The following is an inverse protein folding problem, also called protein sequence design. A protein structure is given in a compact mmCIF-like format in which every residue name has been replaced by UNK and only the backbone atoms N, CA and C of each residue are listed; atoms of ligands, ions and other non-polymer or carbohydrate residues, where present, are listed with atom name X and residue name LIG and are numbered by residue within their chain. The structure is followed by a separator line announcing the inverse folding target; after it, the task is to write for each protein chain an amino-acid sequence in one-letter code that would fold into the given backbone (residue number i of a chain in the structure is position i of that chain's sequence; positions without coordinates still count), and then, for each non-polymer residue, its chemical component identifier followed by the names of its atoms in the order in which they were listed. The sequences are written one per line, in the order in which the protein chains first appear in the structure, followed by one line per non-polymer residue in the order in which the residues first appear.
data_IF_962856938791
#
_entry.id   IF_962856938791
#
_cell.length_a   1.000
_cell.length_b   1.000
_cell.length_c   1.000
_cell.angle_alpha   90.00
_cell.angle_beta   90.00
_cell.angle_gamma   90.00
#
_symmetry.space_group_name_H-M   'P 1'
#
loop_
_entity.id
_entity.type
_entity.pdbx_description
1 polymer ?
#
# COMPACT_ATOMS: atom_id res chain seq x y z
N UNK A 1 1.40 4.99 -5.41
CA UNK A 1 0.95 5.91 -6.38
C UNK A 1 1.44 6.92 -6.09
N UNK A 2 1.43 7.77 -7.58
CA UNK A 2 2.40 9.11 -6.92
C UNK A 2 1.95 10.20 -7.92
N UNK A 3 2.03 11.67 -7.83
CA UNK A 3 1.44 12.54 -8.45
C UNK A 3 2.18 13.01 -9.80
N UNK A 4 1.97 13.39 -11.10
CA UNK A 4 2.71 14.17 -12.01
C UNK A 4 2.83 15.42 -11.63
N UNK A 5 3.27 16.11 -13.10
CA UNK A 5 3.31 17.75 -12.26
C UNK A 5 2.09 18.46 -13.03
N UNK A 6 0.95 17.62 -13.53
CA UNK A 6 -0.39 17.90 -14.35
C UNK A 6 -1.41 17.40 -13.30
N UNK A 7 -0.77 17.03 -11.77
CA UNK A 7 -1.67 16.62 -10.81
C UNK A 7 -2.63 15.57 -11.30
N UNK A 8 -2.00 14.19 -11.97
CA UNK A 8 -2.76 13.27 -12.41
C UNK A 8 -1.89 11.81 -11.61
N UNK A 9 -2.73 11.16 -10.86
CA UNK A 9 -2.01 9.97 -9.79
C UNK A 9 -1.87 8.68 -11.04
N UNK A 10 -0.76 8.41 -11.03
CA UNK A 10 -0.25 6.94 -11.58
C UNK A 10 0.46 5.93 -10.57
N UNK A 11 0.11 4.91 -11.22
CA UNK A 11 0.52 3.61 -10.19
C UNK A 11 2.16 2.96 -10.44
N UNK A 12 3.06 4.03 -9.70
CA UNK A 12 4.33 3.26 -9.92
C UNK A 12 5.27 4.10 -8.47
N UNK A 13 6.28 2.84 -8.11
CA UNK A 13 6.82 2.89 -7.11
C UNK A 13 8.14 3.84 -6.93
N UNK A 14 9.02 4.03 -7.92
CA UNK A 14 10.17 4.65 -7.59
C UNK A 14 9.43 6.51 -7.69
N UNK A 15 10.26 6.82 -7.03
CA UNK A 15 10.13 8.62 -7.12
C UNK A 15 10.44 8.85 -8.74
N UNK A 16 11.82 8.22 -9.08
CA UNK A 16 12.13 8.50 -10.70
C UNK A 16 12.22 7.38 -11.28
N UNK A 17 11.95 7.46 -12.42
CA UNK A 17 11.26 6.43 -13.92
C UNK A 17 12.35 5.75 -14.22
N UNK A 18 13.63 6.38 -13.87
CA UNK A 18 14.58 5.55 -14.07
C UNK A 18 14.73 3.99 -14.30
N UNK A 19 14.70 3.27 -13.25
CA UNK A 19 15.26 1.61 -13.48
C UNK A 19 13.95 0.84 -13.89
N UNK A 20 12.24 1.22 -14.20
CA UNK A 20 11.49 0.68 -15.02
C UNK A 20 11.53 1.11 -16.89
N UNK A 21 11.61 2.34 -17.23
CA UNK A 21 11.78 2.96 -18.09
C UNK A 21 13.35 3.46 -19.14
N UNK A 22 14.10 3.04 -18.32
CA UNK A 22 15.26 3.91 -18.38
C UNK A 22 15.64 5.54 -18.99
N UNK A 23 14.22 6.15 -17.85
CA UNK A 23 14.38 7.54 -18.16
C UNK A 23 14.86 7.97 -16.85
N UNK A 24 15.54 9.07 -16.66
CA UNK A 24 16.39 9.48 -15.69
C UNK A 24 15.55 10.60 -15.52
N UNK A 25 14.13 10.82 -14.83
CA UNK A 25 13.25 12.54 -14.18
C UNK A 25 12.47 11.62 -13.42
N UNK A 26 12.28 12.82 -12.62
CA UNK A 26 11.23 12.00 -11.39
C UNK A 26 9.67 12.59 -11.80
N UNK A 27 9.23 11.51 -11.27
CA UNK A 27 7.75 11.17 -11.83
C UNK A 27 6.97 12.98 -11.73
N UNK A 28 7.42 13.38 -10.00
CA UNK A 28 6.36 14.88 -10.42
C UNK A 28 7.02 15.79 -10.78
N UNK A 29 7.71 15.76 -11.82
CA UNK A 29 8.57 16.74 -12.89
C UNK A 29 8.13 16.43 -14.40
N UNK A 30 7.13 15.75 -14.40
CA UNK A 30 6.67 14.65 -15.97
C UNK A 30 5.10 14.91 -15.94
N UNK A 31 4.30 15.24 -16.89
CA UNK A 31 2.80 15.12 -16.94
C UNK A 31 1.86 13.94 -17.34
N UNK A 32 1.04 13.28 -17.04
CA UNK A 32 0.48 11.90 -18.01
C UNK A 32 0.75 12.03 -18.88
N UNK A 33 0.90 12.83 -19.86
CA UNK A 33 1.24 12.79 -21.47
C UNK A 33 2.73 12.54 -22.02
N UNK A 34 3.41 12.85 -20.73
CA UNK A 34 4.83 12.43 -21.24
C UNK A 34 5.25 11.35 -20.34
N UNK A 35 4.66 10.79 -19.51
CA UNK A 35 4.66 9.29 -18.83
C UNK A 35 3.97 8.29 -19.57
N UNK A 36 3.01 8.67 -20.43
CA UNK A 36 2.25 7.22 -20.93
C UNK A 36 3.18 7.01 -22.67
N UNK A 37 4.28 7.69 -22.50
CA UNK A 37 5.12 7.51 -23.64
C UNK A 37 6.13 6.56 -23.02
N UNK A 38 6.54 6.46 -22.24
CA UNK A 38 7.66 5.40 -21.62
C UNK A 38 6.71 3.94 -21.48
N UNK A 39 8.06 3.32 -21.99
CA UNK A 39 7.91 1.80 -21.92
C UNK A 39 8.39 1.47 -20.60
N UNK A 40 7.68 0.39 -19.46
CA UNK A 40 8.02 0.15 -18.32
C UNK A 40 7.56 -1.41 -18.20
N UNK A 41 8.07 -2.29 -19.04
CA UNK A 41 7.70 -3.34 -19.26
C UNK A 41 9.13 -4.54 -19.15
N UNK A 42 9.71 -3.92 -20.55
CA UNK A 42 11.00 -4.94 -20.86
C UNK A 42 12.32 -5.02 -19.78
N UNK A 43 12.15 -3.99 -18.72
CA UNK A 43 13.34 -4.61 -17.30
C UNK A 43 13.03 -5.41 -16.89
N UNK A 44 11.31 -6.06 -17.05
CA UNK A 44 10.72 -7.52 -16.25
C UNK A 44 10.74 -8.31 -16.87
N UNK A 45 10.77 -8.33 -18.37
CA UNK A 45 10.96 -9.74 -19.24
C UNK A 45 10.56 -9.21 -20.87
N UNK A 46 10.83 -9.84 -21.29
CA UNK A 46 9.80 -9.51 -22.88
C UNK A 46 8.85 -9.70 -23.25
N UNK A 47 7.85 -10.38 -22.43
CA UNK A 47 6.71 -10.88 -22.39
C UNK A 47 5.72 -9.59 -21.98
N UNK A 48 6.79 -9.10 -21.23
CA UNK A 48 5.87 -7.50 -20.43
C UNK A 48 5.99 -6.35 -21.72
N UNK A 49 7.15 -6.37 -22.92
CA UNK A 49 7.47 -4.96 -24.26
C UNK A 49 6.21 -4.29 -24.24
N UNK A 50 5.98 -3.16 -24.23
CA UNK A 50 5.26 -2.16 -24.76
C UNK A 50 4.36 -1.83 -23.32
N UNK A 51 4.39 -2.64 -21.99
CA UNK A 51 3.49 -2.03 -21.18
C UNK A 51 3.55 -0.77 -20.43
N UNK A 52 2.73 0.26 -20.30
CA UNK A 52 3.09 1.32 -19.70
C UNK A 52 2.65 1.68 -18.51
N UNK A 53 3.17 2.79 -17.98
CA UNK A 53 2.49 3.09 -16.27
C UNK A 53 0.91 3.29 -16.27
N UNK A 54 0.63 2.73 -15.21
CA UNK A 54 -1.07 3.02 -15.42
C UNK A 54 -1.32 4.33 -14.48
N UNK A 55 -2.51 4.81 -15.03
CA UNK A 55 -3.37 5.96 -14.10
C UNK A 55 -4.01 5.12 -13.12
N UNK A 56 -3.88 5.53 -12.12
CA UNK A 56 -5.27 4.82 -10.79
C UNK A 56 -6.24 4.34 -11.41
N UNK A 57 -7.16 5.53 -12.08
CA UNK A 57 -8.61 4.80 -12.81
C UNK A 57 -8.17 3.57 -13.78
N UNK A 58 -7.66 3.75 -14.35
CA UNK A 58 -7.42 2.62 -15.15
C UNK A 58 -7.00 1.23 -14.43
N UNK A 59 -6.68 1.28 -13.20
CA UNK A 59 -6.51 0.09 -12.44
C UNK A 59 -7.87 -0.30 -11.61
N UNK A 60 -8.66 0.96 -11.16
CA UNK A 60 -10.11 0.85 -10.77
C UNK A 60 -10.94 0.43 -11.49
N UNK A 61 -10.75 0.78 -12.74
CA UNK A 61 -11.70 0.01 -14.06
C UNK A 61 -11.60 -1.32 -14.01
N UNK A 62 -10.26 -2.16 -13.75
CA UNK A 62 -10.10 -3.81 -13.32
C UNK A 62 -10.60 -4.10 -12.06
N UNK A 63 -10.87 -3.30 -10.57
CA UNK A 63 -11.06 -3.70 -9.68
C UNK A 63 -12.48 -4.39 -9.49
N UNK A 64 -12.24 -5.92 -9.34
CA UNK A 64 -13.69 -6.66 -8.61
C UNK A 64 -14.39 -6.19 -8.08
N UNK A 65 -15.37 -5.81 -8.44
CA UNK A 65 -16.44 -5.49 -6.81
C UNK A 65 -16.95 -6.35 -5.73
N UNK A 66 -15.91 -7.44 -5.23
CA UNK A 66 -15.89 -8.25 -4.15
C UNK A 66 -14.43 -7.68 -4.03
N UNK A 67 -13.48 -7.25 -4.51
CA UNK A 67 -12.15 -7.30 -4.17
C UNK A 67 -11.50 -6.16 -3.40
N UNK A 68 -11.03 -5.81 -2.75
CA UNK A 68 -10.26 -4.40 -1.56
C UNK A 68 -8.95 -4.74 -2.50
N UNK A 69 -8.90 -2.78 -2.35
CA UNK A 69 -7.63 -2.31 -3.17
C UNK A 69 -6.83 -1.24 -2.13
N UNK A 70 -5.42 -1.92 -1.78
CA UNK A 70 -4.84 -1.21 -1.03
C UNK A 70 -4.13 -0.30 -1.90
N UNK A 71 -4.16 1.01 -1.47
CA UNK A 71 -3.19 2.32 -2.23
C UNK A 71 -2.18 3.05 -1.32
N UNK A 72 -0.99 2.33 -2.19
CA UNK A 72 0.26 2.97 -1.15
C UNK A 72 0.39 4.44 -1.64
N UNK A 73 0.44 5.45 -1.21
CA UNK A 73 0.71 7.00 -1.19
C UNK A 73 2.17 6.89 -1.14
N UNK A 74 2.80 7.46 -2.08
CA UNK A 74 4.24 7.43 -1.94
C UNK A 74 4.74 8.72 -2.27
N UNK A 75 3.89 9.86 -1.66
CA UNK A 75 4.27 11.07 -1.61
C UNK A 75 3.92 12.11 -0.95
N UNK A 76 3.64 13.46 -0.42
CA UNK A 76 3.19 14.11 0.55
C UNK A 76 2.02 14.24 0.52
N UNK A 77 1.12 15.26 1.16
CA UNK A 77 -0.78 15.05 1.52
C UNK A 77 -0.96 15.85 0.55
N UNK A 78 -0.32 16.53 -0.16
CA UNK A 78 -1.28 17.23 -1.63
C UNK A 78 -1.37 15.95 -2.75
N UNK A 79 -1.46 15.19 -2.57
CA UNK A 79 -2.23 13.75 -3.25
C UNK A 79 -3.18 14.06 -3.33
N UNK A 80 -4.03 13.88 -2.06
CA UNK A 80 -5.17 13.55 -1.07
C UNK A 80 -6.10 13.74 -1.54
N UNK A 81 -6.47 15.39 -2.21
CA UNK A 81 -7.81 15.76 -2.83
C UNK A 81 -7.79 15.03 -4.02
N UNK A 82 -6.89 14.51 -5.14
CA UNK A 82 -7.09 14.04 -6.08
C UNK A 82 -7.26 12.61 -6.05
N UNK A 83 -6.49 12.10 -5.31
CA UNK A 83 -7.45 10.21 -5.00
C UNK A 83 -8.99 10.69 -4.17
N UNK A 84 -8.85 11.42 -3.71
CA UNK A 84 -10.24 11.01 -3.10
C UNK A 84 -10.84 11.58 -4.47
N UNK A 85 -11.04 12.38 -5.24
CA UNK A 85 -11.57 12.84 -6.73
C UNK A 85 -11.67 11.44 -7.59
N UNK A 86 -10.38 10.90 -7.47
CA UNK A 86 -10.42 9.78 -8.49
C UNK A 86 -11.39 8.34 -8.07
N UNK A 87 -11.14 8.55 -6.41
CA UNK A 87 -12.09 7.20 -6.07
C UNK A 87 -13.67 7.86 -6.12
N UNK A 88 -13.78 8.48 -5.87
CA UNK A 88 -15.61 9.51 -6.33
C UNK A 88 -15.82 9.24 -8.03
N UNK A 89 -14.70 9.93 -8.64
CA UNK A 89 -14.70 9.97 -10.71
C UNK A 89 -15.21 8.49 -10.73
N UNK A 90 -14.44 7.55 -10.39
CA UNK A 90 -14.27 6.19 -10.77
C UNK A 90 -15.45 4.93 -9.70
N UNK A 91 -15.92 5.57 -8.98
CA UNK A 91 -17.60 4.95 -8.29
C UNK A 91 -16.58 3.65 -7.30
N UNK A 92 -15.14 4.02 -6.96
CA UNK A 92 -14.99 2.76 -6.20
C UNK A 92 -15.48 3.44 -4.74
N UNK A 93 -16.36 2.00 -4.00
CA UNK A 93 -16.50 2.30 -2.44
C UNK A 93 -15.57 2.60 -1.85
N UNK A 94 -15.37 3.24 -0.79
CA UNK A 94 -14.91 3.52 0.10
C UNK A 94 -14.39 2.42 1.15
N UNK A 95 -15.22 1.83 1.51
CA UNK A 95 -14.86 0.56 2.40
C UNK A 95 -13.79 -0.46 1.34
N UNK A 96 -13.95 -0.51 0.17
CA UNK A 96 -13.47 -1.55 -0.90
C UNK A 96 -11.37 -0.70 -0.41
N UNK A 97 -11.08 0.43 -0.14
CA UNK A 97 -10.40 1.08 -0.30
C UNK A 97 -9.49 0.99 1.37
N UNK A 98 -8.20 0.46 0.90
CA UNK A 98 -7.66 1.25 1.75
C UNK A 98 -5.92 1.87 1.69
N UNK A 99 -6.08 3.12 2.08
CA UNK A 99 -4.87 3.78 2.08
C UNK A 99 -4.16 3.60 2.85
N UNK A 100 -2.52 3.65 2.48
CA UNK A 100 -1.17 2.82 3.13
C UNK A 100 -0.02 3.98 2.83
N UNK A 101 0.25 4.26 4.03
CA UNK A 101 1.64 5.20 3.18
C UNK A 101 2.45 5.38 4.84
N UNK A 102 3.78 5.33 4.44
CA UNK A 102 4.84 5.90 5.68
C UNK A 102 4.40 7.84 5.85
N UNK A 103 3.64 8.61 5.10
CA UNK A 103 3.71 9.62 5.70
C UNK A 103 2.42 9.58 6.75
N UNK A 104 2.70 10.19 7.67
CA UNK A 104 1.61 10.47 8.60
C UNK A 104 0.80 11.20 8.39
N UNK A 105 0.67 12.60 8.04
CA UNK A 105 0.28 13.47 7.48
C UNK A 105 -0.84 13.08 6.29
N UNK A 106 -0.76 12.15 5.50
CA UNK A 106 -1.08 11.73 4.50
C UNK A 106 -2.45 10.69 5.19
N UNK A 107 -1.96 9.62 6.31
CA UNK A 107 -2.88 9.03 6.64
C UNK A 107 -4.23 10.42 7.28
N UNK A 108 -3.77 11.35 8.10
CA UNK A 108 -4.77 12.29 9.05
C UNK A 108 -5.43 13.18 7.76
N UNK A 109 -4.64 13.48 6.37
CA UNK A 109 -5.94 13.94 5.63
C UNK A 109 -6.33 12.84 5.38
N UNK A 110 -6.55 11.92 4.51
CA UNK A 110 -7.59 11.02 4.04
C UNK A 110 -8.53 10.57 5.37
N UNK A 111 -8.30 10.59 6.73
CA UNK A 111 -9.21 9.96 7.27
C UNK A 111 -9.93 11.40 7.80
N UNK A 112 -9.22 13.06 7.98
CA UNK A 112 -10.14 13.94 7.74
C UNK A 112 -11.39 14.60 6.97
N UNK A 113 -11.24 13.71 5.33
CA UNK A 113 -11.67 13.97 4.15
C UNK A 113 -12.86 12.85 4.12
N UNK A 114 -12.16 11.62 4.18
CA UNK A 114 -13.37 10.36 4.11
C UNK A 114 -13.25 9.50 5.43
N UNK A 115 -13.63 9.54 6.45
CA UNK A 115 -13.43 9.01 8.12
C UNK A 115 -13.61 7.51 7.46
N UNK A 116 -14.27 6.99 6.81
CA UNK A 116 -14.77 5.62 6.09
C UNK A 116 -14.11 4.83 5.50
N UNK A 117 -12.71 5.49 4.48
CA UNK A 117 -11.42 4.70 4.12
C UNK A 117 -10.77 4.59 4.96
N UNK A 118 -10.65 3.16 4.92
CA UNK A 118 -9.34 2.59 6.13
C UNK A 118 -7.75 3.23 5.87
N UNK A 119 -7.28 2.97 6.55
CA UNK A 119 -6.06 4.16 6.64
C UNK A 119 -4.85 2.84 7.30
N UNK A 120 -3.79 2.66 7.07
CA UNK A 120 -2.76 2.07 7.48
C UNK A 120 -1.85 2.60 7.95
N UNK A 121 -0.54 2.92 8.81
CA UNK A 121 0.14 3.86 8.80
C UNK A 121 1.11 2.72 8.69
N UNK A 122 2.22 3.17 7.49
CA UNK A 122 3.23 1.94 7.59
C UNK A 122 4.40 2.25 7.76
N UNK A 123 5.02 1.08 8.62
CA UNK A 123 6.57 1.21 9.45
C UNK A 123 7.18 0.10 9.35
N UNK A 124 8.68 0.68 8.84
CA UNK A 124 10.10 -0.47 8.35
C UNK A 124 10.71 -0.16 9.42
N UNK A 125 11.02 -1.43 10.18
CA UNK A 125 12.05 -1.32 11.64
C UNK A 125 13.57 -1.20 10.90
N UNK A 126 14.14 -1.46 9.17
CA UNK A 126 15.48 -1.29 9.36
C UNK A 126 15.98 0.43 9.15
N UNK A 127 14.96 1.45 9.14
CA UNK A 127 15.04 2.23 8.80
C UNK A 127 15.44 3.64 9.95
N UNK A 128 15.15 2.61 11.45
CA UNK A 128 14.55 3.96 12.62
C UNK A 128 14.11 2.90 13.35
N UNK A 129 15.31 3.01 14.38
CA UNK A 129 14.65 2.43 15.66
C UNK A 129 13.94 3.05 16.00
N UNK A 130 12.20 2.49 16.07
CA UNK A 130 11.09 3.24 17.07
C UNK A 130 10.77 2.12 17.89
N UNK A 131 10.29 2.40 19.11
CA UNK A 131 9.38 2.38 20.25
C UNK A 131 7.78 1.86 19.78
N UNK A 132 7.23 0.61 20.63
CA UNK A 132 6.26 0.73 19.90
C UNK A 132 5.04 1.18 20.66
N UNK A 133 5.24 1.85 21.61
CA UNK A 133 4.34 3.33 22.25
C UNK A 133 4.48 4.13 21.32
N UNK A 134 5.49 4.32 20.89
CA UNK A 134 5.71 5.50 19.70
C UNK A 134 4.70 5.39 18.61
N UNK A 135 4.84 3.80 18.17
CA UNK A 135 3.98 3.30 16.73
C UNK A 135 2.52 3.32 17.16
N UNK A 136 2.37 3.45 18.32
CA UNK A 136 1.24 3.12 19.14
C UNK A 136 0.36 4.85 18.65
N UNK A 137 1.18 5.30 19.62
CA UNK A 137 0.85 7.22 20.05
C UNK A 137 0.86 7.93 18.51
N UNK A 138 1.62 7.67 17.63
CA UNK A 138 1.80 7.96 16.16
C UNK A 138 0.41 7.68 15.54
N UNK A 139 0.24 6.39 15.04
CA UNK A 139 -0.76 5.64 14.62
C UNK A 139 -2.28 6.31 15.74
N UNK A 140 -2.70 6.77 16.76
CA UNK A 140 -3.78 6.95 17.01
C UNK A 140 -3.81 8.83 16.91
N UNK A 141 -2.53 9.55 17.03
CA UNK A 141 -2.12 11.02 16.39
C UNK A 141 -3.02 10.89 14.99
N UNK A 142 -2.86 10.62 13.97
CA UNK A 142 -3.23 10.25 12.78
C UNK A 142 -4.21 9.89 12.33
N UNK A 143 -5.26 9.02 13.62
CA UNK A 143 -6.41 8.47 13.57
C UNK A 143 -6.40 6.99 12.75
N UNK A 144 -5.33 6.78 12.14
CA UNK A 144 -5.05 5.13 11.41
C UNK A 144 -5.78 4.23 11.97
N UNK A 145 -6.45 3.79 11.01
CA UNK A 145 -7.51 1.98 11.82
C UNK A 145 -6.54 0.96 11.67
N UNK A 146 -4.91 1.30 11.48
CA UNK A 146 -4.00 0.23 11.59
C UNK A 146 -2.89 0.40 11.58
N UNK A 147 -1.95 -0.49 11.65
CA UNK A 147 -0.36 -0.49 11.19
C UNK A 147 -0.01 -1.39 10.00
N UNK A 148 0.80 -1.02 9.13
CA UNK A 148 1.26 -1.71 8.40
C UNK A 148 2.48 -2.09 8.24
N UNK A 149 3.15 -3.04 9.04
CA UNK A 149 4.89 -3.53 9.32
C UNK A 149 5.61 -4.08 8.53
N UNK A 150 6.54 -3.88 8.53
CA UNK A 150 7.40 -4.58 7.77
C UNK A 150 7.65 -5.90 8.62
N UNK A 151 7.99 -6.84 7.85
CA UNK A 151 8.25 -8.02 7.66
C UNK A 151 9.80 -8.53 8.79
N UNK A 152 9.72 -8.57 10.12
CA UNK A 152 10.39 -8.10 10.45
C UNK A 152 10.73 -8.72 12.23
N UNK A 153 11.45 -9.14 13.08
CA UNK A 153 11.74 -9.93 14.01
C UNK A 153 11.10 -9.30 15.01
N UNK A 154 10.65 -7.48 14.88
CA UNK A 154 10.61 -6.68 16.08
C UNK A 154 8.44 -7.19 15.87
N UNK A 155 8.11 -7.25 14.64
CA UNK A 155 6.44 -7.61 14.73
C UNK A 155 6.21 -9.28 15.26
N UNK A 156 6.44 -9.26 16.15
CA UNK A 156 6.30 -10.43 17.45
C UNK A 156 5.01 -10.18 18.28
N UNK A 157 4.43 -11.22 18.94
CA UNK A 157 3.42 -11.41 19.52
C UNK A 157 2.89 -10.21 20.21
N UNK A 158 4.04 -9.53 21.13
CA UNK A 158 3.72 -8.77 21.92
C UNK A 158 3.60 -7.37 21.40
N UNK A 159 4.02 -7.06 20.18
CA UNK A 159 3.70 -5.85 19.63
C UNK A 159 2.20 -5.96 18.73
N UNK A 160 1.75 -7.09 18.59
CA UNK A 160 1.04 -7.69 17.42
C UNK A 160 -0.62 -7.13 18.53
N UNK A 161 -0.28 -7.80 19.84
CA UNK A 161 -1.23 -7.46 20.64
C UNK A 161 -1.57 -6.38 21.55
N UNK A 162 -0.02 -5.42 21.71
CA UNK A 162 -0.10 -4.19 21.94
C UNK A 162 -1.05 -3.25 20.96
N UNK A 163 -0.80 -3.53 19.65
CA UNK A 163 -2.16 -2.61 19.01
C UNK A 163 -3.16 -3.43 18.85
N UNK A 164 -3.70 -4.24 18.84
CA UNK A 164 -4.84 -5.27 18.76
C UNK A 164 -5.74 -4.73 20.38
N UNK A 165 -5.13 -4.42 21.14
CA UNK A 165 -5.51 -3.98 22.48
C UNK A 165 -5.71 -2.52 22.36
N UNK A 166 -5.58 -1.46 21.32
CA UNK A 166 -5.69 -0.40 20.99
C UNK A 166 -6.88 -0.48 20.12
N UNK A 167 -7.46 -1.72 19.82
CA UNK A 167 -8.33 -1.48 18.76
C UNK A 167 -7.91 -1.35 16.92
N UNK A 168 -6.12 -1.90 17.28
CA UNK A 168 -6.07 -1.23 15.53
C UNK A 168 -5.32 -2.27 15.26
N UNK A 169 -5.66 -2.69 13.42
CA UNK A 169 -5.33 -3.49 12.61
C UNK A 169 -4.01 -3.74 12.56
N UNK A 170 -3.66 -4.94 11.98
CA UNK A 170 -2.27 -5.32 11.66
C UNK A 170 -2.23 -5.86 10.09
N UNK A 171 -1.50 -5.34 9.38
CA UNK A 171 -0.93 -5.85 8.02
C UNK A 171 0.59 -6.04 8.21
N UNK A 172 0.93 -7.07 7.22
CA UNK A 172 2.30 -7.28 6.82
C UNK A 172 3.06 -7.35 5.65
N UNK A 173 4.20 -6.87 5.26
CA UNK A 173 4.67 -6.69 4.12
C UNK A 173 5.99 -6.95 4.48
N UNK A 174 6.64 -7.44 3.21
CA UNK A 174 5.91 -8.34 2.54
C UNK A 174 6.54 -10.12 2.59
N UNK A 175 5.59 -10.89 2.81
CA UNK A 175 5.88 -12.28 3.18
C UNK A 175 5.78 -12.92 1.92
N UNK A 176 7.23 -14.02 1.76
CA UNK A 176 6.76 -14.69 0.34
C UNK A 176 7.03 -15.98 1.18
N UNK A 177 6.98 -16.69 2.45
CA UNK A 177 7.38 -18.25 3.23
C UNK A 177 6.37 -18.40 3.71
N UNK A 178 6.01 -19.49 3.39
CA UNK A 178 4.58 -20.35 3.53
C UNK A 178 5.02 -20.64 5.51
N UNK A 179 5.88 -20.40 5.99
CA UNK A 179 6.28 -20.71 7.60
C UNK A 179 5.80 -19.50 8.08
N UNK A 180 6.37 -18.34 7.46
CA UNK A 180 5.94 -17.08 8.09
C UNK A 180 4.64 -16.54 8.23
N UNK A 181 4.48 -16.94 6.65
CA UNK A 181 3.12 -16.95 6.28
C UNK A 181 1.69 -17.27 7.68
N UNK A 182 1.98 -18.74 7.98
CA UNK A 182 1.25 -19.14 8.85
C UNK A 182 1.44 -19.22 10.41
N UNK A 183 3.14 -18.69 10.51
CA UNK A 183 3.48 -17.94 11.70
C UNK A 183 1.98 -16.64 12.22
N UNK A 184 2.56 -15.87 11.30
CA UNK A 184 1.40 -14.76 11.64
C UNK A 184 -0.24 -14.51 11.58
N UNK A 185 -0.43 -15.79 10.56
CA UNK A 185 -1.76 -16.15 10.56
C UNK A 185 -2.04 -16.65 12.22
N UNK A 186 -0.92 -17.82 12.53
CA UNK A 186 -1.67 -17.74 14.21
C UNK A 186 -1.83 -16.42 15.24
N UNK A 187 -0.60 -15.59 14.89
CA UNK A 187 -0.69 -14.48 15.41
C UNK A 187 -1.98 -13.57 15.40
N UNK A 188 -3.05 -13.81 14.34
CA UNK A 188 -4.04 -12.86 14.01
C UNK A 188 -3.51 -11.69 13.76
N UNK A 189 -2.94 -12.01 12.18
CA UNK A 189 -2.54 -10.72 11.24
C UNK A 189 -3.97 -10.52 10.87
N UNK A 190 -4.49 -9.23 10.18
CA UNK A 190 -5.53 -9.03 9.56
C UNK A 190 -5.22 -9.66 8.12
N UNK A 191 -3.91 -8.77 7.66
CA UNK A 191 -3.87 -9.09 5.68
C UNK A 191 -2.36 -9.47 6.12
N UNK A 192 -2.23 -9.73 4.51
CA UNK A 192 -0.60 -10.32 4.36
C UNK A 192 -0.51 -9.69 3.15
N UNK A 193 0.91 -8.73 2.82
CA UNK A 193 1.24 -8.54 1.36
C UNK A 193 2.50 -9.55 0.81
N UNK A 194 1.83 -10.42 -0.33
CA UNK A 194 3.13 -11.06 -0.77
C UNK A 194 3.55 -11.22 -2.27
N UNK A 195 4.31 -11.40 -2.66
CA UNK A 195 5.26 -11.51 -4.04
C UNK A 195 4.25 -12.90 -4.66
N UNK A 196 3.54 -13.88 -4.04
CA UNK A 196 3.26 -14.82 -3.92
C UNK A 196 1.62 -15.22 -3.79
N UNK A 197 0.95 -15.22 -4.33
CA UNK A 197 -0.40 -14.95 -3.64
C UNK A 197 -1.17 -16.38 -3.77
N UNK A 198 -1.05 -16.57 -5.00
CA UNK A 198 -1.48 -17.93 -4.94
C UNK A 198 -1.06 -19.04 -4.02
N UNK A 199 -0.08 -19.25 -4.03
CA UNK A 199 1.14 -20.10 -3.13
C UNK A 199 0.76 -20.14 -1.97
N UNK A 200 0.71 -19.04 -1.22
CA UNK A 200 0.50 -18.81 0.16
C UNK A 200 -1.29 -19.03 0.34
N UNK A 201 -2.03 -18.56 -0.14
CA UNK A 201 -3.33 -18.85 -0.01
C UNK A 201 -3.96 -20.29 -0.24
N UNK A 202 -3.19 -20.83 -0.83
CA UNK A 202 -3.18 -22.56 -0.75
C UNK A 202 -2.89 -23.04 0.38
N UNK A 203 -1.53 -22.64 0.55
CA UNK A 203 -1.61 -23.38 2.48
C UNK A 203 -2.14 -23.12 3.34
N UNK A 204 -2.44 -21.72 3.17
CA UNK A 204 -3.05 -20.84 4.57
C UNK A 204 -4.82 -22.04 4.76
N UNK A 205 -4.96 -21.78 3.25
CA UNK A 205 -6.46 -22.59 3.47
C UNK A 205 -6.41 -24.07 3.45
N UNK A 206 -5.56 -24.73 3.32
CA UNK A 206 -5.27 -26.17 3.91
C UNK A 206 -5.03 -26.22 5.75
N UNK A 207 -4.48 -25.00 6.33
CA UNK A 207 -4.25 -24.88 7.50
C UNK A 207 -5.63 -24.85 8.26
N UNK A 208 -6.32 -24.55 7.60
CA UNK A 208 -7.58 -23.77 8.53
C UNK A 208 -8.27 -25.24 8.50
N UNK A 209 -8.23 -26.03 7.62
CA UNK A 209 -9.17 -27.67 7.37
C UNK A 209 -8.55 -28.76 7.69
N UNK A 210 -7.21 -28.22 8.62
CA UNK A 210 -6.25 -29.38 9.76
C UNK A 210 -6.89 -28.90 10.93
#
# INVERSE_FOLDING_TARGET
VRLTSDNKIICHHDKNALRTTGKDRLIRDMTLKEIKLLECGSWFGRDWQDEKIPELGEVFSLLPKKKDIFIEVKTNEVIVPYLLDSINKDKVSSDQVTVISFYPKVIQEVKRADPEIKCNLLIAFDYKEIEINEIIDLTLSVDADGVGAQNHKRLNEEFIQSLRSNNKTVHVWTVNSKKEAAEYSKLGINTITTNKPLYLRKHLEQLELS
#
